data_IF_798175486994
#
_entry.id   IF_798175486994
#
_cell.length_a   1.000
_cell.length_b   1.000
_cell.length_c   1.000
_cell.angle_alpha   90.00
_cell.angle_beta   90.00
_cell.angle_gamma   90.00
#
_symmetry.space_group_name_H-M   'P 1'
#
loop_
_entity.id
_entity.type
_entity.pdbx_description
1 polymer ?
#
# COMPACT_ATOMS: atom_id res chain seq x y z
N UNK A 1 31.25 8.47 -0.84
CA UNK A 1 31.18 7.89 -2.24
C UNK A 1 29.43 7.96 -2.16
N UNK A 2 28.62 6.94 -1.57
CA UNK A 2 27.27 6.18 -1.55
C UNK A 2 26.25 7.24 -1.59
N UNK A 3 26.73 9.18 -1.12
CA UNK A 3 25.18 9.64 -0.70
C UNK A 3 25.31 10.89 -2.16
N UNK A 4 26.41 10.70 -2.48
CA UNK A 4 26.39 11.61 -3.45
C UNK A 4 25.84 11.22 -5.12
N UNK A 5 25.97 9.92 -5.38
CA UNK A 5 25.33 9.26 -6.84
C UNK A 5 23.64 9.31 -6.30
N UNK A 6 23.34 8.85 -4.93
CA UNK A 6 21.81 8.88 -4.69
C UNK A 6 21.39 10.02 -4.86
N UNK A 7 21.93 11.81 -4.56
CA UNK A 7 21.38 12.72 -5.19
C UNK A 7 21.36 13.09 -6.39
N UNK A 8 22.51 13.20 -6.99
CA UNK A 8 22.49 12.95 -8.19
C UNK A 8 21.36 12.47 -8.93
N UNK A 9 21.06 11.19 -8.65
CA UNK A 9 19.88 10.67 -9.44
C UNK A 9 18.37 10.78 -8.90
N UNK A 10 18.73 11.45 -7.83
CA UNK A 10 16.67 12.13 -7.21
C UNK A 10 17.09 13.49 -8.47
N UNK A 11 17.72 14.23 -8.56
CA UNK A 11 17.62 15.73 -9.50
C UNK A 11 17.51 15.28 -10.59
N UNK A 12 18.33 14.09 -11.48
CA UNK A 12 17.88 13.82 -12.78
C UNK A 12 16.58 13.50 -12.79
N UNK A 13 16.07 12.36 -11.82
CA UNK A 13 13.96 12.24 -12.19
C UNK A 13 13.77 13.05 -11.73
N UNK A 14 13.89 13.82 -10.84
CA UNK A 14 12.99 15.08 -10.91
C UNK A 14 13.03 16.14 -12.01
N UNK A 15 13.69 16.54 -12.55
CA UNK A 15 13.94 16.97 -13.93
C UNK A 15 13.35 16.20 -15.05
N UNK A 16 13.47 15.22 -15.21
CA UNK A 16 12.53 14.40 -15.79
C UNK A 16 11.55 14.34 -15.66
N UNK A 17 10.48 14.26 -14.18
CA UNK A 17 9.49 14.36 -14.10
C UNK A 17 8.83 15.75 -14.30
N UNK A 18 9.57 16.58 -14.77
CA UNK A 18 9.21 18.32 -14.81
C UNK A 18 8.66 19.14 -13.08
N UNK A 19 9.51 18.30 -11.88
CA UNK A 19 9.58 18.63 -10.98
C UNK A 19 10.82 19.96 -10.53
N UNK A 20 11.94 19.72 -11.22
CA UNK A 20 13.07 20.27 -10.87
C UNK A 20 13.47 20.24 -10.37
N UNK A 21 15.27 20.48 -10.18
CA UNK A 21 16.68 19.96 -9.11
C UNK A 21 16.22 20.68 -7.56
N UNK A 22 15.44 21.84 -7.84
CA UNK A 22 14.87 22.54 -6.52
C UNK A 22 13.57 22.01 -5.70
N UNK A 23 13.07 20.75 -6.00
CA UNK A 23 12.01 19.77 -5.62
C UNK A 23 11.88 19.67 -4.31
N UNK A 24 12.94 19.10 -4.06
CA UNK A 24 13.31 18.46 -2.74
C UNK A 24 13.29 19.82 -1.75
N UNK A 25 13.72 21.35 -1.86
CA UNK A 25 14.03 22.30 -0.94
C UNK A 25 12.75 22.22 -0.85
N UNK A 26 11.77 22.51 -1.67
CA UNK A 26 10.46 23.07 -1.76
C UNK A 26 9.34 22.47 -1.23
N UNK A 27 9.64 21.04 -0.95
CA UNK A 27 8.75 20.05 -0.21
C UNK A 27 8.56 20.58 0.39
N UNK A 28 9.13 20.79 1.37
CA UNK A 28 8.43 21.31 2.90
C UNK A 28 7.99 22.43 2.77
N UNK A 29 7.97 23.12 2.64
CA UNK A 29 7.41 24.69 1.94
C UNK A 29 5.65 23.66 1.89
N UNK A 30 5.82 23.14 0.65
CA UNK A 30 3.94 22.83 0.06
C UNK A 30 3.55 21.80 0.85
N UNK A 31 4.37 20.87 2.15
CA UNK A 31 3.75 20.17 2.66
C UNK A 31 3.04 21.11 3.96
N UNK A 32 3.50 22.67 3.96
CA UNK A 32 3.37 23.10 5.52
C UNK A 32 2.58 23.90 4.87
N UNK A 33 1.59 24.49 3.32
CA UNK A 33 0.88 24.85 2.83
C UNK A 33 -0.38 24.11 2.85
N UNK A 34 -0.25 22.75 3.09
CA UNK A 34 -1.69 22.08 2.69
C UNK A 34 -2.20 22.52 4.14
N UNK A 35 -3.85 23.14 3.25
CA UNK A 35 -5.37 23.05 4.19
C UNK A 35 -5.80 22.25 4.62
N UNK A 36 -6.94 22.07 5.39
CA UNK A 36 -7.69 21.30 5.80
C UNK A 36 -8.58 21.09 4.68
N UNK A 37 -8.69 21.85 3.83
CA UNK A 37 -9.68 21.93 2.29
C UNK A 37 -9.08 21.20 1.39
N UNK A 38 -8.09 20.84 1.50
CA UNK A 38 -7.13 20.50 0.58
C UNK A 38 -7.18 18.94 1.04
N UNK A 39 -7.26 18.58 2.17
CA UNK A 39 -7.31 17.65 2.84
C UNK A 39 -8.83 16.57 2.11
N UNK A 40 -9.65 17.27 2.65
CA UNK A 40 -11.18 17.23 2.43
C UNK A 40 -10.96 16.92 0.97
N UNK A 41 -10.96 17.73 0.43
CA UNK A 41 -11.22 17.58 -1.41
C UNK A 41 -10.42 16.35 -2.22
N UNK A 42 -8.86 15.98 -1.43
CA UNK A 42 -8.47 14.73 -2.21
C UNK A 42 -8.83 13.41 -1.45
N UNK A 43 -9.35 13.58 -0.16
CA UNK A 43 -10.09 12.39 0.01
C UNK A 43 -11.69 12.04 -0.52
N UNK A 44 -12.54 13.08 -1.10
CA UNK A 44 -13.50 13.24 -1.53
C UNK A 44 -13.11 12.49 -3.01
N UNK A 45 -11.82 12.72 -3.51
CA UNK A 45 -11.52 12.33 -5.14
C UNK A 45 -11.20 11.30 -4.74
N UNK A 46 -10.36 10.36 -4.22
CA UNK A 46 -10.06 9.18 -4.27
C UNK A 46 -10.00 8.22 -3.32
N UNK A 47 -10.35 8.64 -2.83
CA UNK A 47 -11.26 7.33 -1.16
C UNK A 47 -12.78 7.15 -1.35
N UNK A 48 -12.88 6.57 -2.87
CA UNK A 48 -13.98 6.27 -3.07
C UNK A 48 -13.97 4.87 -3.52
N UNK A 49 -15.24 4.16 -2.65
CA UNK A 49 -15.46 2.88 -2.13
C UNK A 49 -15.60 1.64 -3.74
N UNK A 50 -16.23 2.22 -4.44
CA UNK A 50 -16.57 2.20 -5.81
C UNK A 50 -15.40 1.80 -6.91
N UNK A 51 -14.47 2.52 -6.80
CA UNK A 51 -13.13 2.36 -6.95
C UNK A 51 -11.93 1.76 -5.98
N UNK A 52 -12.27 1.16 -4.84
CA UNK A 52 -11.25 0.28 -3.98
C UNK A 52 -11.43 -0.73 -4.42
N UNK A 53 -9.89 -1.30 -4.17
CA UNK A 53 -9.51 -2.85 -4.56
C UNK A 53 -8.72 -3.15 -3.41
N UNK A 54 -9.24 -4.47 -2.98
CA UNK A 54 -9.22 -4.88 -1.98
C UNK A 54 -8.32 -6.69 -2.03
N UNK A 55 -7.91 -6.78 -1.50
CA UNK A 55 -6.80 -8.24 -1.67
C UNK A 55 -6.38 -8.22 0.17
N UNK A 56 -6.61 -9.69 -0.07
CA UNK A 56 -6.60 -10.45 1.60
C UNK A 56 -5.68 -11.41 1.20
N UNK A 57 -5.14 -11.62 1.90
CA UNK A 57 -4.08 -13.21 1.90
C UNK A 57 -3.89 -13.66 2.88
N UNK A 58 -4.53 -14.71 3.16
CA UNK A 58 -4.59 -16.16 4.24
C UNK A 58 -2.83 -16.74 3.99
N UNK A 59 -2.38 -17.08 5.00
CA UNK A 59 -1.19 -17.80 5.20
C UNK A 59 -1.94 -19.38 5.04
N UNK A 60 -1.94 -19.84 4.28
CA UNK A 60 -2.16 -21.65 3.65
C UNK A 60 -1.25 -22.30 4.87
N UNK A 61 -1.90 -22.45 6.14
CA UNK A 61 -0.80 -23.54 6.47
C UNK A 61 -0.73 -25.03 5.86
N UNK A 62 0.22 -25.04 5.26
CA UNK A 62 0.94 -26.35 4.84
C UNK A 62 1.34 -27.34 6.15
N UNK A 63 0.30 -28.37 6.35
CA UNK A 63 0.10 -29.23 7.30
C UNK A 63 -0.39 -29.86 7.11
N UNK A 64 -0.65 -31.03 5.73
CA UNK A 64 -1.73 -31.85 6.07
C UNK A 64 -0.47 -33.29 5.57
N UNK A 65 -0.78 -34.18 6.31
CA UNK A 65 -0.37 -35.57 5.95
C UNK A 65 0.56 -36.39 6.41
N UNK A 66 0.86 -37.02 7.92
CA UNK A 66 1.40 -38.01 8.50
C UNK A 66 0.32 -38.96 9.34
N UNK A 67 -0.68 -39.56 8.56
CA UNK A 67 -0.78 -41.01 9.49
C UNK A 67 -1.99 -41.10 10.86
N UNK A 68 -2.75 -41.68 10.58
CA UNK A 68 -3.52 -42.51 12.08
C UNK A 68 -4.86 -42.14 12.44
N UNK A 69 -5.67 -43.59 12.39
CA UNK A 69 -6.80 -43.99 13.18
C UNK A 69 -8.05 -43.21 12.10
N UNK A 70 -9.16 -44.01 11.80
CA UNK A 70 -10.24 -43.63 11.63
C UNK A 70 -11.64 -43.44 12.97
N UNK A 71 -12.47 -43.29 13.03
CA UNK A 71 -13.43 -43.75 14.16
C UNK A 71 -14.91 -42.41 13.69
N UNK A 72 -15.79 -43.56 13.24
CA UNK A 72 -17.23 -43.01 13.23
C UNK A 72 -17.96 -41.66 12.75
N UNK A 73 -18.62 -41.90 11.84
CA UNK A 73 -19.83 -41.53 11.89
C UNK A 73 -20.97 -41.69 12.88
N UNK A 74 -21.93 -40.65 12.98
CA UNK A 74 -23.13 -39.91 12.20
C UNK A 74 -23.31 -39.11 11.87
N UNK A 75 -24.04 -39.32 10.25
CA UNK A 75 -25.32 -38.21 10.09
C UNK A 75 -26.05 -37.71 10.92
N UNK A 76 -26.56 -36.72 11.10
CA UNK A 76 -28.39 -35.98 11.82
C UNK A 76 -28.28 -35.31 11.45
N UNK A 77 -29.48 -35.37 10.44
CA UNK A 77 -30.81 -34.52 10.47
C UNK A 77 -31.46 -33.96 11.60
N UNK A 78 -31.18 -32.41 11.71
CA UNK A 78 -32.11 -31.73 12.64
C UNK A 78 -32.83 -30.81 12.12
N UNK A 79 -34.05 -30.25 11.80
CA UNK A 79 -35.16 -29.69 11.64
C UNK A 79 -34.97 -28.15 10.47
#
# INVERSE_FOLDING_TARGET
MQRFSSQASNYALDELYGLGYKSSSRYVERIQAVTKADIQRVAQKYLKTEAAVVSIVHPCSSGQNSGGEGAGAPQGLVH
#
